data_IF_799870082808
#
_entry.id   IF_799870082808
#
_cell.length_a   1.000
_cell.length_b   1.000
_cell.length_c   1.000
_cell.angle_alpha   90.00
_cell.angle_beta   90.00
_cell.angle_gamma   90.00
#
_symmetry.space_group_name_H-M   'P 1'
#
loop_
_entity.id
_entity.type
_entity.pdbx_description
1 polymer ?
#
# COMPACT_ATOMS: atom_id res chain seq x y z
N UNK A 1 -30.09 -4.86 -27.74
CA UNK A 1 -29.86 -4.69 -26.32
C UNK A 1 -29.07 -6.05 -25.62
N UNK A 2 -27.53 -6.08 -26.02
CA UNK A 2 -26.99 -6.69 -24.98
C UNK A 2 -27.27 -7.12 -23.60
N UNK A 3 -27.66 -8.43 -23.37
CA UNK A 3 -28.53 -8.80 -22.30
C UNK A 3 -27.58 -8.39 -21.12
N UNK A 4 -27.27 -7.95 -20.12
CA UNK A 4 -26.87 -7.65 -19.11
C UNK A 4 -26.90 -8.73 -18.08
N UNK A 5 -25.43 -9.33 -18.35
CA UNK A 5 -25.23 -10.59 -17.34
C UNK A 5 -24.67 -10.30 -16.03
N UNK A 6 -25.83 -10.35 -15.22
CA UNK A 6 -25.92 -10.14 -13.46
C UNK A 6 -24.63 -11.22 -13.79
N UNK A 7 -23.62 -10.52 -13.31
CA UNK A 7 -22.20 -10.72 -12.91
C UNK A 7 -22.42 -11.64 -11.28
N UNK A 8 -22.67 -12.78 -11.07
CA UNK A 8 -22.66 -12.80 -9.92
C UNK A 8 -21.30 -13.20 -8.98
N UNK A 9 -21.50 -12.45 -8.13
CA UNK A 9 -19.98 -12.54 -7.65
C UNK A 9 -20.13 -13.43 -6.75
N UNK A 10 -18.68 -13.98 -6.58
CA UNK A 10 -18.74 -15.10 -6.23
C UNK A 10 -18.62 -15.70 -4.61
N UNK A 11 -19.52 -16.14 -3.91
CA UNK A 11 -19.84 -15.86 -2.62
C UNK A 11 -18.99 -15.97 -1.59
N UNK A 12 -18.36 -15.61 -1.07
CA UNK A 12 -17.04 -16.10 0.09
C UNK A 12 -17.64 -16.24 1.31
N UNK A 13 -17.02 -17.48 1.83
CA UNK A 13 -17.49 -17.04 3.63
C UNK A 13 -16.35 -16.19 4.62
N UNK A 14 -17.20 -15.53 4.62
CA UNK A 14 -16.66 -14.48 5.97
C UNK A 14 -15.99 -14.80 7.04
N UNK A 15 -15.78 -16.47 7.03
CA UNK A 15 -15.54 -16.90 8.13
C UNK A 15 -13.99 -17.21 7.59
N UNK A 16 -13.35 -17.42 6.29
CA UNK A 16 -12.21 -17.30 5.25
C UNK A 16 -11.31 -15.90 6.05
N UNK A 17 -12.00 -15.28 5.83
CA UNK A 17 -11.22 -13.72 5.75
C UNK A 17 -11.25 -13.34 7.24
N UNK A 18 -11.98 -13.28 8.60
CA UNK A 18 -12.02 -12.86 9.62
C UNK A 18 -12.52 -13.85 10.88
N UNK A 19 -11.39 -13.53 11.59
CA UNK A 19 -11.74 -14.25 12.70
C UNK A 19 -12.46 -13.48 13.61
N UNK A 20 -12.70 -12.38 13.61
CA UNK A 20 -14.03 -11.09 14.55
C UNK A 20 -14.92 -11.08 14.14
N UNK A 21 -15.93 -11.26 14.99
CA UNK A 21 -17.59 -11.27 14.90
C UNK A 21 -17.52 -10.29 14.55
N UNK A 22 -17.75 -9.41 15.22
CA UNK A 22 -17.85 -7.88 14.70
C UNK A 22 -17.70 -7.29 13.44
N UNK A 23 -16.51 -7.65 12.61
CA UNK A 23 -15.99 -7.76 11.34
C UNK A 23 -16.93 -8.72 10.60
N UNK A 24 -17.24 -9.76 10.92
CA UNK A 24 -18.23 -10.50 10.02
C UNK A 24 -19.45 -10.42 9.97
N UNK A 25 -20.05 -10.15 11.08
CA UNK A 25 -21.53 -8.85 11.24
C UNK A 25 -21.49 -7.95 9.94
N UNK A 26 -20.10 -6.84 10.02
CA UNK A 26 -20.40 -5.71 9.18
C UNK A 26 -20.46 -6.35 7.93
N UNK A 27 -19.85 -7.30 7.49
CA UNK A 27 -19.08 -7.79 6.15
C UNK A 27 -20.64 -8.77 5.73
N UNK A 28 -21.50 -9.37 6.71
CA UNK A 28 -22.83 -9.33 6.55
C UNK A 28 -23.90 -8.26 6.02
N UNK A 29 -23.48 -6.99 7.03
CA UNK A 29 -24.52 -6.21 6.42
C UNK A 29 -24.23 -5.50 5.30
N UNK A 30 -22.67 -5.15 4.81
CA UNK A 30 -22.53 -5.08 4.01
C UNK A 30 -22.68 -5.61 2.67
N UNK A 31 -22.94 -6.92 2.39
CA UNK A 31 -23.08 -7.52 1.40
C UNK A 31 -24.34 -7.72 0.97
N UNK A 32 -25.88 -7.90 2.49
CA UNK A 32 -26.91 -7.66 2.62
C UNK A 32 -27.40 -6.56 1.54
N UNK A 33 -26.49 -4.90 1.28
CA UNK A 33 -26.89 -4.02 0.91
C UNK A 33 -26.17 -3.86 -0.40
N UNK A 34 -25.65 -4.97 -0.97
CA UNK A 34 -24.79 -4.79 -2.19
C UNK A 34 -23.38 -3.81 -1.99
N UNK A 35 -23.15 -3.71 -1.37
CA UNK A 35 -21.69 -3.05 -0.85
C UNK A 35 -19.89 -3.40 -0.94
N UNK A 36 -19.92 -3.28 -2.00
CA UNK A 36 -18.41 -4.00 -2.01
C UNK A 36 -17.18 -4.08 -1.00
N UNK A 37 -16.59 -4.77 -0.73
CA UNK A 37 -15.55 -4.97 0.45
C UNK A 37 -14.06 -4.91 -0.04
N UNK A 38 -13.09 -4.84 0.67
CA UNK A 38 -11.85 -5.01 -0.03
C UNK A 38 -11.87 -6.59 0.48
N UNK A 39 -12.14 -7.13 0.81
CA UNK A 39 -12.28 -8.95 0.67
C UNK A 39 -13.28 -8.91 -0.74
N UNK A 40 -14.01 -8.36 -0.84
CA UNK A 40 -14.99 -9.30 -2.60
C UNK A 40 -14.08 -8.58 -3.48
N UNK A 41 -13.52 -7.52 -3.29
CA UNK A 41 -12.55 -6.82 -4.36
C UNK A 41 -11.33 -8.10 -4.56
N UNK A 42 -10.42 -8.49 -3.22
CA UNK A 42 -9.66 -9.19 -3.35
C UNK A 42 -9.64 -10.25 -3.73
N UNK A 43 -11.03 -11.38 -3.44
CA UNK A 43 -11.59 -12.64 -3.83
C UNK A 43 -11.40 -12.81 -5.52
N UNK A 44 -12.47 -11.16 -5.99
CA UNK A 44 -12.41 -11.12 -7.81
C UNK A 44 -11.41 -11.50 -8.24
N UNK A 45 -10.78 -10.29 -7.77
CA UNK A 45 -9.30 -9.97 -8.71
C UNK A 45 -8.12 -11.16 -8.29
N UNK A 46 -7.42 -11.81 -9.40
CA UNK A 46 -6.66 -12.49 -9.70
C UNK A 46 -5.17 -11.57 -9.90
N UNK A 47 -4.03 -11.82 -9.08
CA UNK A 47 -3.28 -11.17 -9.15
C UNK A 47 -2.58 -11.38 -10.97
N UNK A 48 -1.96 -10.42 -11.02
CA UNK A 48 -1.08 -10.75 -12.47
C UNK A 48 0.09 -11.70 -12.59
N UNK A 49 0.21 -12.69 -12.77
CA UNK A 49 1.51 -13.07 -12.79
C UNK A 49 2.52 -12.81 -13.12
N UNK A 50 2.79 -11.98 -13.50
CA UNK A 50 4.07 -11.46 -13.98
C UNK A 50 4.35 -10.08 -12.79
N UNK A 51 3.71 -9.09 -12.55
CA UNK A 51 3.51 -8.45 -11.32
C UNK A 51 3.67 -8.95 -10.09
N UNK A 52 3.06 -10.29 -9.93
CA UNK A 52 3.24 -10.71 -8.87
C UNK A 52 4.51 -10.83 -7.87
N UNK A 53 5.52 -11.52 -9.12
CA UNK A 53 6.87 -11.83 -8.92
C UNK A 53 7.79 -10.36 -9.41
N UNK A 54 7.31 -9.59 -9.58
CA UNK A 54 7.99 -8.63 -9.39
C UNK A 54 8.77 -7.95 -10.95
N UNK A 55 8.04 -9.11 -12.07
CA UNK A 55 9.18 -9.16 -13.18
C UNK A 55 8.52 -8.17 -14.30
N UNK A 56 7.90 -7.27 -13.87
CA UNK A 56 7.70 -6.01 -14.98
C UNK A 56 8.22 -4.75 -15.12
N UNK A 57 8.69 -3.89 -15.83
CA UNK A 57 9.12 -2.59 -15.38
C UNK A 57 8.61 -1.64 -16.64
N UNK A 58 7.91 -0.51 -15.42
CA UNK A 58 7.41 0.74 -15.90
C UNK A 58 8.39 2.07 -16.02
N UNK A 59 9.39 2.02 -15.35
CA UNK A 59 10.28 3.16 -15.40
C UNK A 59 10.69 4.51 -16.45
N UNK A 60 10.22 3.78 -17.34
CA UNK A 60 10.34 4.87 -18.66
C UNK A 60 9.55 4.33 -19.93
N UNK A 61 9.40 5.17 -20.87
CA UNK A 61 8.30 5.30 -22.38
C UNK A 61 8.81 3.89 -23.03
N UNK A 62 10.22 3.29 -22.79
CA UNK A 62 10.35 2.53 -24.01
C UNK A 62 9.99 1.15 -23.81
N UNK A 63 9.81 1.31 -22.32
CA UNK A 63 8.58 0.23 -21.95
C UNK A 63 7.03 -0.03 -22.16
N UNK A 64 6.53 -1.13 -21.30
CA UNK A 64 6.58 -1.42 -20.21
C UNK A 64 7.49 -2.64 -20.39
N UNK A 65 8.60 -3.10 -19.72
CA UNK A 65 9.44 -4.36 -20.04
C UNK A 65 8.65 -5.80 -19.08
N UNK A 66 8.27 -6.82 -19.52
CA UNK A 66 7.79 -7.75 -19.08
C UNK A 66 9.05 -8.86 -19.48
N UNK A 67 9.71 -9.66 -17.98
CA UNK A 67 10.27 -11.13 -18.33
C UNK A 67 9.59 -11.51 -17.32
N UNK A 68 9.83 -13.07 -17.67
CA UNK A 68 9.36 -14.55 -17.48
C UNK A 68 10.17 -14.96 -15.86
N UNK A 69 9.69 -14.77 -14.60
CA UNK A 69 10.09 -15.08 -13.68
C UNK A 69 11.00 -16.87 -13.45
N UNK A 70 9.94 -17.69 -14.59
CA UNK A 70 10.10 -19.05 -14.97
C UNK A 70 11.20 -19.35 -15.61
N UNK A 71 12.21 -18.60 -16.56
CA UNK A 71 13.41 -18.15 -17.18
C UNK A 71 13.98 -17.03 -16.98
N UNK A 72 14.75 -16.62 -16.02
CA UNK A 72 14.90 -15.38 -15.67
C UNK A 72 15.83 -14.90 -16.39
N UNK A 73 16.30 -15.41 -17.11
CA UNK A 73 17.82 -14.49 -18.37
C UNK A 73 17.59 -14.88 -19.45
N UNK A 74 16.62 -15.27 -19.81
CA UNK A 74 16.54 -15.40 -21.11
C UNK A 74 16.54 -14.32 -21.99
N UNK A 75 15.70 -12.86 -21.38
CA UNK A 75 15.82 -11.81 -21.84
C UNK A 75 16.47 -10.52 -20.83
N UNK A 76 16.30 -9.70 -21.33
CA UNK A 76 16.57 -8.34 -20.76
C UNK A 76 15.70 -7.54 -20.80
N UNK A 77 15.37 -6.15 -19.97
CA UNK A 77 14.40 -4.80 -20.75
C UNK A 77 15.05 -4.29 -21.87
N UNK A 78 14.42 -3.12 -22.57
CA UNK A 78 14.93 -2.67 -24.17
C UNK A 78 16.17 -1.83 -23.61
N UNK A 79 16.31 -1.62 -22.31
CA UNK A 79 17.80 -0.87 -21.53
C UNK A 79 18.61 -1.93 -21.57
N UNK A 80 19.08 -2.91 -21.19
CA UNK A 80 19.46 -4.09 -21.25
C UNK A 80 19.40 -4.40 -19.46
N UNK A 81 18.48 -3.88 -18.59
CA UNK A 81 18.34 -4.24 -17.73
C UNK A 81 17.56 -6.10 -17.59
N UNK A 82 18.57 -6.45 -16.40
CA UNK A 82 18.06 -8.12 -16.07
C UNK A 82 16.69 -8.37 -15.21
N UNK A 83 16.25 -9.33 -15.10
CA UNK A 83 14.86 -9.55 -13.75
C UNK A 83 15.68 -9.39 -12.60
N UNK A 84 16.83 -8.93 -12.08
CA UNK A 84 17.55 -8.83 -10.79
C UNK A 84 17.39 -7.74 -10.51
N UNK A 85 17.65 -6.77 -11.67
CA UNK A 85 17.84 -5.35 -11.86
C UNK A 85 16.32 -4.53 -11.51
N UNK A 86 15.51 -5.20 -12.38
CA UNK A 86 14.39 -4.81 -12.86
C UNK A 86 13.31 -5.17 -10.86
N UNK A 87 13.47 -6.08 -10.48
CA UNK A 87 12.96 -6.70 -9.17
C UNK A 87 13.33 -6.00 -8.24
N UNK A 88 15.02 -6.08 -7.94
CA UNK A 88 15.54 -5.25 -6.94
C UNK A 88 14.98 -3.52 -6.78
N UNK A 89 14.68 -2.90 -8.22
CA UNK A 89 14.54 -1.40 -8.46
C UNK A 89 12.86 -1.05 -7.91
N UNK A 90 12.23 -2.55 -8.28
CA UNK A 90 10.85 -2.50 -7.82
C UNK A 90 10.29 -2.03 -6.91
N UNK A 91 11.18 -3.25 -5.38
CA UNK A 91 11.60 -3.17 -4.05
C UNK A 91 12.25 -2.51 -3.35
N UNK A 92 12.97 -1.68 -4.23
CA UNK A 92 13.52 -0.07 -3.62
C UNK A 92 12.47 0.82 -3.30
N UNK A 93 11.81 0.52 -4.69
CA UNK A 93 10.22 1.98 -4.74
C UNK A 93 9.56 2.01 -3.57
N UNK A 94 9.16 0.24 -3.23
CA UNK A 94 8.46 0.12 -2.08
C UNK A 94 8.58 0.51 -1.03
N UNK A 95 9.71 0.20 -0.71
CA UNK A 95 10.25 0.97 0.75
C UNK A 95 10.69 2.37 0.58
N UNK A 96 10.85 3.00 -0.36
CA UNK A 96 10.78 4.79 -0.50
C UNK A 96 9.51 5.21 -0.17
N UNK A 97 8.45 4.54 -0.98
CA UNK A 97 7.26 4.98 -0.75
C UNK A 97 6.87 4.83 0.61
N UNK A 98 6.95 3.97 1.26
CA UNK A 98 7.30 3.55 2.98
C UNK A 98 7.82 4.41 3.62
N UNK A 99 8.94 4.63 3.67
CA UNK A 99 9.86 5.62 4.21
C UNK A 99 8.70 6.69 4.15
N UNK A 100 9.37 7.57 2.68
CA UNK A 100 8.54 8.96 2.42
C UNK A 100 6.80 9.27 3.19
N UNK A 101 6.04 8.17 3.37
CA UNK A 101 5.16 8.24 4.46
C UNK A 101 5.06 8.52 5.91
N UNK A 102 6.53 8.08 6.56
CA UNK A 102 6.81 7.88 7.48
C UNK A 102 7.41 9.40 8.14
N UNK A 103 8.44 9.56 6.87
CA UNK A 103 8.68 10.79 7.04
C UNK A 103 7.95 12.26 7.38
N UNK A 104 6.72 11.95 5.82
CA UNK A 104 5.97 13.50 5.91
C UNK A 104 5.14 13.00 7.16
N UNK A 105 4.67 11.96 7.78
CA UNK A 105 3.71 12.10 9.02
C UNK A 105 4.77 12.89 10.10
N UNK A 106 6.26 12.56 10.22
CA UNK A 106 6.90 12.86 11.15
C UNK A 106 7.80 14.72 10.94
N UNK A 107 7.24 15.46 9.85
CA UNK A 107 7.50 16.31 9.34
C UNK A 107 6.44 17.00 10.09
N UNK A 108 5.23 17.08 9.45
CA UNK A 108 3.61 17.22 10.34
C UNK A 108 3.89 17.64 12.03
N UNK A 109 3.84 16.31 12.31
CA UNK A 109 4.24 16.89 13.83
C UNK A 109 5.24 17.44 13.98
N UNK A 110 6.50 17.76 13.41
CA UNK A 110 7.41 18.89 13.49
C UNK A 110 6.97 20.18 13.50
N UNK A 111 6.83 20.19 11.88
CA UNK A 111 5.56 21.75 11.72
C UNK A 111 4.99 22.01 12.76
N UNK A 112 3.91 21.14 13.63
CA UNK A 112 3.09 21.54 14.58
C UNK A 112 3.59 21.81 15.55
N UNK A 113 4.48 21.18 16.08
CA UNK A 113 5.57 21.41 17.36
C UNK A 113 6.11 22.90 17.34
N UNK A 114 6.73 23.07 15.96
CA UNK A 114 7.69 24.28 15.66
C UNK A 114 6.75 25.62 15.86
N UNK A 115 5.65 25.71 15.49
CA UNK A 115 4.13 26.20 15.42
C UNK A 115 3.70 26.74 16.42
N UNK A 116 3.53 25.17 17.67
CA UNK A 116 3.22 25.74 19.56
C UNK A 116 4.36 26.62 20.20
N UNK A 117 5.47 26.16 19.93
CA UNK A 117 6.50 26.48 20.92
C UNK A 117 6.31 28.29 20.69
N UNK A 118 6.28 28.47 19.13
CA UNK A 118 6.30 29.86 18.58
C UNK A 118 5.27 30.73 18.82
N UNK A 119 4.03 30.40 19.76
CA UNK A 119 3.16 30.37 20.24
C UNK A 119 1.83 30.95 18.73
N UNK A 120 2.04 30.47 18.18
CA UNK A 120 1.00 30.59 16.45
C UNK A 120 -0.08 29.72 16.82
N UNK A 121 0.32 28.46 17.50
CA UNK A 121 -0.93 27.54 17.71
C UNK A 121 -1.17 27.45 19.41
N UNK A 122 -2.17 27.81 19.43
CA UNK A 122 -2.67 27.87 20.88
C UNK A 122 -3.43 26.37 21.65
N UNK A 123 -3.94 25.95 20.87
CA UNK A 123 -4.82 25.04 21.31
C UNK A 123 -4.56 23.75 21.88
N UNK A 124 -3.03 23.00 22.02
CA UNK A 124 -1.84 22.69 21.61
C UNK A 124 -1.17 22.80 22.63
N UNK A 125 -0.47 22.51 23.80
CA UNK A 125 0.54 22.39 24.67
C UNK A 125 1.51 20.80 25.08
N UNK A 126 2.88 21.60 25.21
CA UNK A 126 3.93 20.13 25.99
C UNK A 126 3.33 19.70 26.77
N UNK A 127 2.77 18.32 26.69
CA UNK A 127 2.05 17.65 27.95
C UNK A 127 3.18 16.58 28.71
N UNK A 128 4.57 16.26 27.90
CA UNK A 128 5.42 15.92 28.47
C UNK A 128 6.55 16.21 28.74
N UNK A 129 6.94 17.31 29.49
CA UNK A 129 8.16 18.11 29.29
C UNK A 129 9.29 17.37 30.04
N UNK A 130 9.15 16.23 30.83
CA UNK A 130 10.51 14.93 31.00
C UNK A 130 10.92 14.46 29.65
N UNK A 131 10.26 13.85 28.92
CA UNK A 131 10.38 13.40 27.73
C UNK A 131 11.26 14.50 26.79
N UNK A 132 10.90 15.48 26.63
CA UNK A 132 10.88 16.54 25.84
C UNK A 132 12.35 16.94 25.86
N UNK A 133 12.81 17.16 27.41
CA UNK A 133 14.17 17.33 27.79
C UNK A 133 15.11 16.51 27.59
N UNK A 134 14.53 15.20 27.92
CA UNK A 134 15.19 13.93 28.05
C UNK A 134 15.51 13.39 26.08
N UNK A 135 14.54 14.28 25.13
CA UNK A 135 15.21 13.60 23.82
C UNK A 135 15.85 14.83 23.02
N UNK A 136 16.14 16.27 23.43
CA UNK A 136 17.12 17.42 23.46
C UNK A 136 18.59 16.87 23.86
N UNK A 137 18.60 16.50 24.84
CA UNK A 137 20.00 15.68 25.63
C UNK A 137 19.93 14.45 24.78
N UNK A 138 19.61 13.91 23.94
CA UNK A 138 19.96 12.56 23.56
C UNK A 138 20.47 12.60 21.70
N UNK A 139 20.11 14.08 21.46
CA UNK A 139 20.65 14.23 20.27
C UNK A 139 21.78 15.44 20.25
#
# INVERSE_FOLDING_TARGET
MAEEKEKKSKAIDFRDVSICEATIQMLQVAAADGVDTAFTRAADMKACPIGADSACCKHCFMGPCRLNSKDPYSKVGVCGATIDTIASRNFARMVACGGAAHTDHGMSMLDLFRDVVNGKIKDYQIKDEVKLVNVAKSI
#
